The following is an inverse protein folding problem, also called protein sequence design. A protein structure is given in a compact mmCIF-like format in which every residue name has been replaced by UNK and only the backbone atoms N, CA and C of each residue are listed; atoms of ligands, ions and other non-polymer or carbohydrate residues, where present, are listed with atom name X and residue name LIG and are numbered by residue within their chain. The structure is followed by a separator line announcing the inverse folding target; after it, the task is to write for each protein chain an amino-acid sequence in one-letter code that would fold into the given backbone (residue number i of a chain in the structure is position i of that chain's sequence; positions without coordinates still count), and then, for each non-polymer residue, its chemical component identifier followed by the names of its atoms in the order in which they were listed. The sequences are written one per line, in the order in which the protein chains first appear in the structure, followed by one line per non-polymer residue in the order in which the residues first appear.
data_IF_386517012811
#
_entry.id   IF_386517012811
#
_cell.length_a   1.000
_cell.length_b   1.000
_cell.length_c   1.000
_cell.angle_alpha   90.00
_cell.angle_beta   90.00
_cell.angle_gamma   90.00
#
_symmetry.space_group_name_H-M   'P 1'
#
loop_
_entity.id
_entity.type
_entity.pdbx_description
1 polymer ?
#
# COMPACT_ATOMS: atom_id res chain seq x y z
N UNK A 1 -10.97 -5.93 -7.77
CA UNK A 1 -12.27 -4.70 -7.33
C UNK A 1 -11.40 -3.30 -8.20
N UNK A 2 -12.24 -2.35 -8.52
CA UNK A 2 -11.87 -1.73 -9.28
C UNK A 2 -12.32 -0.27 -8.62
N UNK A 3 -12.17 0.69 -7.96
CA UNK A 3 -12.67 2.06 -7.84
C UNK A 3 -12.27 3.06 -8.93
N UNK A 4 -13.32 3.99 -9.19
CA UNK A 4 -14.07 4.84 -10.05
C UNK A 4 -13.94 6.38 -9.59
N UNK A 5 -12.93 7.01 -9.78
CA UNK A 5 -12.93 8.60 -9.16
C UNK A 5 -12.77 9.33 -10.69
N UNK A 6 -13.47 11.18 -10.51
CA UNK A 6 -13.42 11.45 -11.54
C UNK A 6 -12.59 11.21 -12.63
N UNK A 7 -10.99 11.60 -12.18
CA UNK A 7 -9.96 11.49 -13.05
C UNK A 7 -8.96 10.18 -12.77
N UNK A 8 -9.47 9.44 -12.04
CA UNK A 8 -8.32 8.40 -11.25
C UNK A 8 -9.53 7.34 -11.45
N UNK A 9 -8.53 5.91 -11.53
CA UNK A 9 -8.97 4.43 -11.66
C UNK A 9 -7.67 4.23 -10.41
N UNK A 10 -8.68 3.09 -9.35
CA UNK A 10 -7.87 2.32 -8.69
C UNK A 10 -8.02 1.02 -9.00
N UNK A 11 -7.13 0.14 -9.26
CA UNK A 11 -7.37 -1.44 -9.22
C UNK A 11 -6.37 -2.38 -8.33
N UNK A 12 -7.31 -2.60 -7.32
CA UNK A 12 -6.89 -3.83 -6.09
C UNK A 12 -7.34 -5.20 -6.31
N UNK A 13 -5.91 -5.71 -6.78
CA UNK A 13 -6.59 -7.70 -6.88
C UNK A 13 -5.34 -8.31 -5.81
N UNK A 14 -5.79 -9.19 -5.60
CA UNK A 14 -4.95 -10.48 -5.46
C UNK A 14 -4.95 -11.86 -6.21
N UNK A 15 -4.09 -12.74 -6.06
CA UNK A 15 -4.38 -13.76 -6.67
C UNK A 15 -3.33 -14.88 -5.71
N UNK A 16 -4.12 -15.88 -5.51
CA UNK A 16 -2.98 -17.04 -5.03
C UNK A 16 -1.92 -18.23 -6.18
N UNK A 17 -2.37 -17.25 -7.36
CA UNK A 17 -2.17 -18.13 -8.17
C UNK A 17 -1.09 -17.28 -8.94
N UNK A 18 -0.20 -17.01 -9.04
CA UNK A 18 0.75 -16.21 -9.51
C UNK A 18 2.04 -16.88 -9.22
N UNK A 19 2.41 -17.24 -10.75
CA UNK A 19 4.41 -17.95 -10.01
C UNK A 19 5.39 -17.14 -9.86
N UNK A 20 4.76 -15.66 -10.55
CA UNK A 20 6.64 -14.62 -11.01
C UNK A 20 5.47 -12.86 -10.50
N UNK A 21 6.03 -12.83 -9.39
CA UNK A 21 5.79 -11.34 -8.64
C UNK A 21 5.19 -10.34 -9.99
N UNK A 22 4.48 -9.34 -9.40
CA UNK A 22 3.86 -8.01 -10.26
C UNK A 22 4.66 -7.08 -8.78
N UNK A 23 4.46 -5.95 -9.86
CA UNK A 23 5.06 -4.73 -9.17
C UNK A 23 3.53 -4.01 -8.12
N UNK A 24 4.03 -4.01 -6.94
CA UNK A 24 3.30 -4.04 -5.61
C UNK A 24 2.29 -2.63 -6.17
N UNK A 25 3.02 -1.62 -6.41
CA UNK A 25 2.24 -0.58 -6.54
C UNK A 25 2.83 -0.27 -8.48
N UNK A 26 1.75 0.59 -8.96
CA UNK A 26 1.68 0.86 -10.01
C UNK A 26 0.71 2.09 -10.24
N UNK A 27 1.85 3.15 -10.40
CA UNK A 27 1.11 4.63 -10.34
C UNK A 27 1.00 5.34 -11.28
N UNK A 28 0.32 5.47 -12.54
CA UNK A 28 0.25 6.69 -13.64
C UNK A 28 -0.29 7.70 -13.32
N UNK A 29 0.67 9.07 -13.45
CA UNK A 29 0.11 10.30 -13.53
C UNK A 29 0.37 10.91 -15.08
N UNK A 30 -0.25 12.15 -15.18
CA UNK A 30 0.09 12.79 -16.73
C UNK A 30 1.61 13.16 -17.05
N UNK A 31 2.53 13.16 -16.19
CA UNK A 31 3.83 13.28 -16.30
C UNK A 31 4.94 12.40 -15.98
N UNK A 32 4.59 10.69 -15.87
CA UNK A 32 5.13 10.00 -15.43
C UNK A 32 4.59 8.90 -14.49
N UNK A 33 5.57 8.27 -13.90
CA UNK A 33 5.38 6.78 -13.79
C UNK A 33 6.09 6.26 -12.56
N UNK A 34 5.42 6.01 -11.46
CA UNK A 34 6.01 4.97 -10.42
C UNK A 34 6.00 3.48 -10.31
N UNK A 35 6.85 2.60 -10.29
CA UNK A 35 6.73 1.62 -9.93
C UNK A 35 7.35 0.58 -8.98
N UNK A 36 6.89 -0.05 -7.88
CA UNK A 36 7.56 -0.26 -6.81
C UNK A 36 6.82 -2.25 -7.05
N UNK A 37 8.36 -2.70 -6.61
CA UNK A 37 8.50 -3.78 -6.23
C UNK A 37 8.48 -4.29 -4.60
N UNK A 38 8.22 -5.74 -4.38
CA UNK A 38 8.42 -6.23 -2.74
C UNK A 38 6.81 -5.28 -1.75
N UNK A 39 6.82 -6.15 -0.95
CA UNK A 39 6.08 -5.84 0.29
C UNK A 39 7.02 -5.45 1.30
N UNK A 40 6.67 -4.47 2.24
CA UNK A 40 7.18 -4.17 3.44
C UNK A 40 7.18 -5.72 4.26
N UNK A 41 8.68 -5.56 4.69
CA UNK A 41 9.33 -6.31 5.65
C UNK A 41 8.94 -6.59 6.92
N UNK A 42 8.24 -5.89 7.96
CA UNK A 42 8.42 -6.05 9.11
C UNK A 42 7.43 -7.10 9.38
N UNK A 43 6.66 -7.23 8.66
CA UNK A 43 5.78 -9.32 9.25
C UNK A 43 6.76 -10.21 9.16
N UNK A 44 7.93 -10.27 7.57
CA UNK A 44 8.82 -10.76 7.68
C UNK A 44 9.55 -11.20 8.91
N UNK A 45 10.13 -9.87 9.31
CA UNK A 45 10.79 -9.77 9.60
C UNK A 45 10.17 -10.58 11.65
N UNK A 46 9.23 -10.13 11.69
CA UNK A 46 8.26 -10.55 12.83
C UNK A 46 8.24 -12.41 13.09
N UNK A 47 7.96 -12.33 11.82
CA UNK A 47 7.61 -14.42 11.47
C UNK A 47 9.09 -15.01 11.65
N UNK A 48 10.45 -13.83 11.44
CA UNK A 48 11.71 -14.89 11.85
C UNK A 48 12.16 -14.50 13.01
N UNK A 49 11.23 -14.02 14.08
CA UNK A 49 11.74 -13.57 15.42
C UNK A 49 12.77 -12.44 15.58
N UNK A 50 12.97 -11.29 14.32
CA UNK A 50 13.36 -10.22 14.40
C UNK A 50 12.37 -9.12 14.82
N UNK A 51 12.56 -8.59 15.78
CA UNK A 51 11.85 -7.79 16.69
C UNK A 51 12.32 -6.14 16.06
N UNK A 52 11.13 -5.11 16.58
CA UNK A 52 11.27 -3.95 15.99
C UNK A 52 12.72 -3.00 16.36
N UNK A 53 12.89 -3.09 17.58
CA UNK A 53 14.30 -2.73 18.40
C UNK A 53 15.74 -3.48 17.97
N UNK A 54 15.40 -4.27 17.12
CA UNK A 54 16.67 -5.16 16.47
C UNK A 54 17.40 -4.17 15.60
N UNK A 55 18.54 -4.52 14.55
CA UNK A 55 19.01 -3.22 13.78
C UNK A 55 18.74 -4.74 12.43
N UNK A 56 18.05 -3.90 11.34
CA UNK A 56 17.66 -4.02 10.27
C UNK A 56 16.26 -4.34 10.22
N UNK A 57 15.80 -4.59 11.19
CA UNK A 57 13.80 -4.59 11.75
C UNK A 57 13.52 -3.86 10.72
N UNK A 58 12.06 -4.02 9.34
CA UNK A 58 11.25 -3.46 8.85
C UNK A 58 12.35 -2.61 7.59
N UNK A 59 13.39 -3.34 7.44
CA UNK A 59 14.36 -2.66 5.95
C UNK A 59 14.12 -3.34 5.22
N UNK A 60 13.30 -2.13 3.71
CA UNK A 60 13.10 -2.82 2.51
C UNK A 60 14.14 -2.16 1.42
N UNK A 61 15.39 -3.22 1.11
CA UNK A 61 16.28 -2.57 0.50
C UNK A 61 15.61 -2.52 -1.28
N UNK A 62 14.69 -2.82 -1.92
CA UNK A 62 14.06 -2.62 -3.22
C UNK A 62 13.45 -1.33 -3.01
N UNK A 63 14.49 -0.77 -3.77
CA UNK A 63 13.43 1.33 -4.23
C UNK A 63 12.50 0.64 -5.33
N UNK A 64 11.58 1.70 -5.34
CA UNK A 64 10.63 2.31 -6.39
C UNK A 64 11.43 2.96 -7.07
N UNK A 65 11.01 2.62 -8.48
CA UNK A 65 11.15 3.51 -10.11
C UNK A 65 10.52 4.43 -9.92
N UNK A 66 10.73 5.87 -10.16
CA UNK A 66 10.07 6.76 -10.71
C UNK A 66 10.77 7.29 -11.84
N UNK A 67 9.96 7.41 -12.64
CA UNK A 67 10.19 8.13 -14.44
C UNK A 67 9.32 8.82 -14.38
N UNK A 68 9.69 10.24 -15.36
CA UNK A 68 9.23 11.43 -15.60
C UNK A 68 9.46 12.02 -16.79
N UNK A 69 8.82 13.00 -17.38
CA UNK A 69 9.16 13.98 -18.06
C UNK A 69 9.38 15.35 -17.25
N UNK A 70 10.84 15.84 -17.51
CA UNK A 70 10.96 16.83 -16.95
C UNK A 70 10.15 18.10 -18.42
N UNK A 71 10.64 19.51 -17.94
CA UNK A 71 10.03 20.45 -18.32
C UNK A 71 10.12 20.86 -20.13
N UNK A 72 11.28 20.18 -20.17
CA UNK A 72 11.95 20.53 -21.75
C UNK A 72 11.36 18.98 -22.57
N UNK A 73 10.63 17.91 -21.72
CA UNK A 73 10.35 16.34 -22.59
C UNK A 73 11.30 15.73 -22.41
N UNK A 74 12.49 16.00 -21.64
CA UNK A 74 13.34 15.08 -21.59
C UNK A 74 12.68 13.49 -20.17
N UNK A 75 13.11 12.95 -20.90
CA UNK A 75 12.84 11.37 -19.47
C UNK A 75 13.81 11.89 -18.54
N UNK A 76 13.50 11.77 -17.28
CA UNK A 76 14.25 11.15 -15.75
C UNK A 76 13.49 9.79 -15.29
N UNK A 77 14.82 9.55 -14.43
CA UNK A 77 14.69 8.05 -13.59
C UNK A 77 15.33 8.71 -12.28
N UNK A 78 15.03 8.26 -11.20
CA UNK A 78 15.24 7.70 -10.08
C UNK A 78 14.73 6.83 -8.85
N UNK A 79 15.81 6.17 -8.69
CA UNK A 79 15.23 4.78 -7.69
C UNK A 79 14.76 5.30 -6.39
N UNK A 80 14.04 5.16 -5.87
CA UNK A 80 13.52 6.10 -4.71
C UNK A 80 13.39 4.73 -3.69
N UNK A 81 14.37 5.35 -2.54
CA UNK A 81 14.26 4.22 -1.33
C UNK A 81 13.01 4.60 -0.43
N UNK A 82 12.66 2.85 0.06
CA UNK A 82 11.74 2.62 0.56
C UNK A 82 11.55 3.72 2.01
N UNK A 83 10.80 4.07 2.26
CA UNK A 83 10.67 4.99 4.25
C UNK A 83 10.46 3.47 4.79
N UNK A 84 10.72 3.96 6.24
CA UNK A 84 10.96 2.44 6.85
C UNK A 84 9.58 2.84 7.21
N UNK A 85 8.74 1.13 7.22
CA UNK A 85 7.55 0.97 8.16
C UNK A 85 7.81 0.78 9.62
N UNK A 86 6.91 1.56 10.08
CA UNK A 86 6.96 1.22 11.47
C UNK A 86 5.44 1.02 12.00
N UNK A 87 4.79 -0.14 12.29
CA UNK A 87 3.55 -0.34 12.84
C UNK A 87 3.70 -0.11 14.42
N UNK A 88 4.21 0.27 15.11
CA UNK A 88 4.08 0.66 16.60
C UNK A 88 3.62 1.98 16.30
N UNK A 89 3.59 2.76 15.53
CA UNK A 89 2.94 4.31 15.24
C UNK A 89 1.01 4.09 15.67
N UNK A 90 0.98 2.94 15.18
CA UNK A 90 -0.76 2.36 15.72
C UNK A 90 -1.08 2.84 17.49
N UNK A 91 0.05 2.08 17.62
CA UNK A 91 -0.39 1.59 19.19
C UNK A 91 0.33 3.15 20.05
N UNK A 92 1.11 3.73 19.61
CA UNK A 92 1.50 4.80 19.86
C UNK A 92 0.21 5.96 19.80
N UNK A 93 -0.61 5.83 18.84
CA UNK A 93 -1.63 6.74 18.55
C UNK A 93 -3.16 5.81 19.64
N UNK A 94 -2.91 4.73 19.56
CA UNK A 94 -3.82 4.32 20.62
C UNK A 94 -3.46 4.80 22.26
N UNK A 95 -2.30 5.19 22.62
CA UNK A 95 -1.64 5.05 23.37
C UNK A 95 -2.41 6.92 23.67
N UNK A 96 -2.25 7.44 22.75
CA UNK A 96 -2.56 9.10 22.81
C UNK A 96 -3.64 9.45 22.84
N UNK A 97 -4.64 8.26 22.36
CA UNK A 97 -6.02 8.43 22.22
C UNK A 97 -6.19 8.19 23.50
N UNK A 98 -5.90 6.84 23.98
CA UNK A 98 -6.77 6.62 25.62
C UNK A 98 -6.25 7.47 27.03
N UNK A 99 -5.03 8.13 26.58
CA UNK A 99 -3.98 8.69 27.70
C UNK A 99 -4.44 10.11 27.65
N UNK A 100 -4.06 10.89 26.44
CA UNK A 100 -4.30 12.14 26.26
C UNK A 100 -5.35 12.51 25.34
N UNK A 101 -7.11 11.61 25.13
CA UNK A 101 -7.62 11.77 24.47
C UNK A 101 -7.47 12.89 23.02
N UNK A 102 -6.46 12.74 22.42
CA UNK A 102 -6.21 13.00 20.90
C UNK A 102 -7.02 12.34 20.35
N UNK A 103 -7.39 12.58 19.20
CA UNK A 103 -8.31 11.64 17.84
C UNK A 103 -7.00 11.05 17.72
N UNK A 104 -7.77 9.64 17.12
CA UNK A 104 -7.43 8.28 16.97
C UNK A 104 -6.71 8.34 15.40
N UNK A 105 -5.78 7.68 15.14
CA UNK A 105 -5.04 7.63 13.78
C UNK A 105 -5.58 7.10 12.42
N UNK A 106 -6.40 6.44 12.84
CA UNK A 106 -7.63 5.80 11.93
C UNK A 106 -8.95 6.30 12.53
N UNK A 107 -9.74 6.69 11.96
CA UNK A 107 -10.96 7.12 12.28
C UNK A 107 -12.21 6.50 12.14
N UNK A 108 -13.09 6.06 12.70
CA UNK A 108 -14.82 5.31 12.63
C UNK A 108 -14.80 5.32 11.47
N UNK A 109 -15.23 6.48 10.73
CA UNK A 109 -15.71 6.77 9.46
C UNK A 109 -14.56 6.23 7.86
N UNK A 110 -13.31 5.95 8.12
CA UNK A 110 -12.40 5.50 7.61
C UNK A 110 -12.68 3.61 7.89
N UNK A 111 -12.94 3.23 8.63
CA UNK A 111 -13.38 2.02 8.60
C UNK A 111 -14.45 1.81 8.06
N UNK A 112 -15.53 2.40 8.60
CA UNK A 112 -17.05 2.46 7.92
C UNK A 112 -16.87 2.53 6.07
N UNK A 113 -16.25 2.87 5.87
CA UNK A 113 -16.12 3.46 4.21
C UNK A 113 -15.14 1.59 3.88
N UNK A 114 -14.22 1.36 4.67
CA UNK A 114 -13.61 0.12 3.99
C UNK A 114 -14.49 -0.46 3.82
N UNK A 115 -15.01 -0.78 5.25
CA UNK A 115 -15.94 -1.94 5.23
C UNK A 115 -17.33 -1.66 3.87
N UNK A 116 -17.71 -0.76 4.16
CA UNK A 116 -18.84 -0.58 2.98
C UNK A 116 -18.59 -0.77 1.42
N UNK A 117 -16.85 -0.38 1.09
CA UNK A 117 -16.46 -0.90 -0.17
C UNK A 117 -16.18 -1.95 -0.40
N UNK A 118 -15.57 -3.17 0.73
CA UNK A 118 -15.87 -4.36 0.64
C UNK A 118 -17.10 -5.05 0.30
N UNK A 119 -18.03 -4.82 1.34
CA UNK A 119 -19.61 -5.55 0.92
C UNK A 119 -20.22 -4.80 -0.23
N UNK A 120 -20.15 -3.51 -0.99
CA UNK A 120 -20.07 -3.54 -2.41
C UNK A 120 -19.74 -4.70 -3.50
N UNK A 121 -18.49 -4.64 -3.09
CA UNK A 121 -17.52 -5.56 -4.54
C UNK A 121 -17.92 -6.83 -4.47
N UNK A 122 -18.78 -7.10 -3.01
CA UNK A 122 -18.65 -8.80 -2.36
C UNK A 122 -20.53 -8.79 -3.32
N UNK A 123 -21.56 -7.85 -3.45
CA UNK A 123 -23.01 -7.71 -4.33
C UNK A 123 -22.41 -7.84 -5.69
N UNK A 124 -21.38 -7.36 -6.16
CA UNK A 124 -20.94 -6.85 -7.32
C UNK A 124 -20.31 -8.19 -8.12
N UNK A 125 -20.14 -9.46 -8.02
CA UNK A 125 -19.42 -10.24 -8.28
C UNK A 125 -20.37 -11.36 -8.53
N UNK A 126 -20.46 -11.19 -9.76
CA UNK A 126 -21.37 -12.40 -10.61
C UNK A 126 -20.64 -13.73 -10.60
N UNK A 127 -21.28 -14.84 -10.16
CA UNK A 127 -21.02 -16.13 -10.13
C UNK A 127 -20.20 -16.45 -11.21
N UNK A 128 -18.67 -16.76 -11.56
CA UNK A 128 -18.47 -17.36 -12.70
C UNK A 128 -19.64 -18.50 -13.20
N UNK A 129 -20.29 -18.03 -14.24
CA UNK A 129 -20.71 -19.23 -14.98
C UNK A 129 -20.22 -20.44 -15.22
N UNK A 130 -19.97 -22.06 -15.15
CA UNK A 130 -18.88 -23.09 -15.43
C UNK A 130 -19.51 -23.17 -16.70
N UNK A 131 -18.16 -23.26 -17.31
CA UNK A 131 -17.60 -24.00 -18.23
C UNK A 131 -17.66 -25.24 -18.04
#
# INVERSE_FOLDING_TARGET
MTLFYRDLRVIIKTSHLVLSEYPRFIIHGTKGSYIKYGIDQQESCLKAGVMPHQPHFGEDPRSGLLEWLDNDGNIQREYVLSERGDYGLLYDSVYETLKNGKAPYITEEEVLTTIGIIEQAAKQHIPLENE
#
